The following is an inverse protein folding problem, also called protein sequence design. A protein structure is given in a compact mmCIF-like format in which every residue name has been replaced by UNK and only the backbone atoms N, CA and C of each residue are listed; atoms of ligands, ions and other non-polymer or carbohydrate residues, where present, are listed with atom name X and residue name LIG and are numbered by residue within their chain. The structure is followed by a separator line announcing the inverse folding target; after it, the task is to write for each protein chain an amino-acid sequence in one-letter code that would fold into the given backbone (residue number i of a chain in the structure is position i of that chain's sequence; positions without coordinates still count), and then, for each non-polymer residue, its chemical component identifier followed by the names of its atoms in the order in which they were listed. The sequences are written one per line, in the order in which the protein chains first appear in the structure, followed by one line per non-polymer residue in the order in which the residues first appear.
data_IF_339696901693
#
_entry.id   IF_339696901693
#
_cell.length_a   1.000
_cell.length_b   1.000
_cell.length_c   1.000
_cell.angle_alpha   90.00
_cell.angle_beta   90.00
_cell.angle_gamma   90.00
#
_symmetry.space_group_name_H-M   'P 1'
#
loop_
_entity.id
_entity.type
_entity.pdbx_description
1 polymer ?
#
# COMPACT_ATOMS: atom_id res chain seq x y z
N UNK A 1 4.51 1.40 -28.17
CA UNK A 1 4.42 2.50 -27.61
C UNK A 1 3.26 3.42 -27.50
N UNK A 2 2.34 3.03 -27.89
CA UNK A 2 1.02 4.04 -27.57
C UNK A 2 0.32 3.48 -26.47
N UNK A 3 0.20 2.06 -26.33
CA UNK A 3 -0.16 0.91 -25.34
C UNK A 3 0.51 1.14 -23.33
N UNK A 4 1.80 1.23 -23.54
CA UNK A 4 2.49 1.69 -22.48
C UNK A 4 2.45 2.82 -22.04
N UNK A 5 1.87 4.15 -22.85
CA UNK A 5 1.65 5.98 -22.23
C UNK A 5 0.44 5.57 -21.53
N UNK A 6 -0.68 4.51 -22.02
CA UNK A 6 -1.79 4.58 -21.70
C UNK A 6 -1.46 3.93 -20.11
N UNK A 7 -0.67 2.98 -20.61
CA UNK A 7 -0.75 2.30 -18.65
C UNK A 7 0.08 3.40 -17.49
N UNK A 8 0.65 4.61 -18.37
CA UNK A 8 1.08 5.42 -17.35
C UNK A 8 0.39 6.82 -16.91
N UNK A 9 -1.10 6.96 -17.24
CA UNK A 9 -1.86 7.75 -17.46
C UNK A 9 -3.04 7.40 -16.51
N UNK A 10 -3.13 8.42 -15.24
CA UNK A 10 -4.33 8.27 -14.40
C UNK A 10 -5.49 8.82 -15.22
N UNK A 11 -6.58 7.81 -15.15
CA UNK A 11 -7.90 8.91 -15.66
C UNK A 11 -8.48 9.04 -14.17
N UNK A 12 -8.58 10.82 -14.35
CA UNK A 12 -8.98 11.51 -12.92
C UNK A 12 -10.79 11.24 -13.00
N UNK A 13 -11.24 11.01 -13.88
CA UNK A 13 -13.11 10.58 -14.34
C UNK A 13 -13.22 9.66 -14.18
N UNK A 14 -12.44 8.41 -14.08
CA UNK A 14 -12.94 7.25 -13.80
C UNK A 14 -14.04 6.88 -11.63
N UNK A 15 -14.68 6.64 -11.74
CA UNK A 15 -15.79 6.53 -10.86
C UNK A 15 -15.15 6.04 -10.00
N UNK A 16 -15.05 4.37 -10.11
CA UNK A 16 -14.36 3.52 -9.67
C UNK A 16 -12.92 3.97 -9.24
N UNK A 17 -12.00 4.34 -9.66
CA UNK A 17 -11.03 5.32 -9.00
C UNK A 17 -11.54 6.59 -8.29
N UNK A 18 -12.30 7.13 -8.26
CA UNK A 18 -12.55 7.69 -7.29
C UNK A 18 -13.22 7.26 -6.02
N UNK A 19 -14.02 6.47 -6.09
CA UNK A 19 -14.46 5.54 -5.23
C UNK A 19 -13.10 5.09 -4.19
N UNK A 20 -12.31 4.38 -4.76
CA UNK A 20 -11.06 3.78 -4.17
C UNK A 20 -10.28 5.24 -3.83
N UNK A 21 -10.11 5.97 -4.10
CA UNK A 21 -9.26 7.34 -3.85
C UNK A 21 -10.22 7.57 -2.38
N UNK A 22 -11.65 7.96 -2.59
CA UNK A 22 -12.03 8.43 -1.48
C UNK A 22 -12.46 7.47 0.19
N UNK A 23 -12.23 5.92 0.03
CA UNK A 23 -12.00 5.28 0.84
C UNK A 23 -10.69 4.76 1.43
N UNK A 24 -9.83 4.91 0.74
CA UNK A 24 -8.47 4.58 1.07
C UNK A 24 -7.33 5.78 1.24
N UNK A 25 -7.71 7.26 0.64
CA UNK A 25 -6.65 8.47 0.87
C UNK A 25 -7.92 9.61 1.07
N UNK A 26 -9.00 9.76 1.15
CA UNK A 26 -9.78 10.82 1.98
C UNK A 26 -9.19 11.45 3.05
N UNK A 27 -8.76 10.68 3.83
CA UNK A 27 -8.68 10.76 5.50
C UNK A 27 -7.17 10.74 5.69
N UNK A 28 -6.26 10.89 4.62
CA UNK A 28 -4.94 10.79 4.48
C UNK A 28 -4.34 11.92 5.67
N UNK A 29 -4.79 12.96 6.01
CA UNK A 29 -4.61 13.92 6.74
C UNK A 29 -4.52 13.87 8.24
N UNK A 30 -5.87 13.05 8.41
CA UNK A 30 -6.17 12.72 9.87
C UNK A 30 -5.34 11.52 10.10
N UNK A 31 -5.33 10.66 9.56
CA UNK A 31 -4.55 9.38 9.64
C UNK A 31 -3.02 9.66 10.01
N UNK A 32 -2.33 10.44 9.07
CA UNK A 32 -1.26 11.10 9.35
C UNK A 32 -1.02 11.82 10.78
N UNK A 33 -1.63 12.82 11.04
CA UNK A 33 -1.99 13.33 12.43
C UNK A 33 -1.98 12.13 13.64
N UNK A 34 -2.71 11.12 13.51
CA UNK A 34 -2.72 9.84 14.39
C UNK A 34 -1.35 9.23 14.76
N UNK A 35 -0.62 9.24 13.27
CA UNK A 35 0.84 8.38 13.12
C UNK A 35 2.14 9.19 14.01
N UNK A 36 1.44 10.20 14.17
CA UNK A 36 2.43 11.56 15.25
C UNK A 36 3.05 10.35 15.94
N UNK A 37 4.22 10.73 16.48
CA UNK A 37 5.29 9.84 17.32
C UNK A 37 4.83 10.37 18.81
N UNK A 38 4.12 11.62 19.04
CA UNK A 38 3.13 12.29 20.05
C UNK A 38 2.03 11.39 20.51
N UNK A 39 1.70 11.64 19.65
CA UNK A 39 0.07 11.34 19.29
C UNK A 39 -0.29 9.81 19.06
N UNK A 40 0.60 8.80 18.36
CA UNK A 40 0.49 6.86 18.36
C UNK A 40 0.13 7.08 20.10
N UNK A 41 1.04 7.27 20.97
CA UNK A 41 0.50 6.60 22.34
C UNK A 41 -0.99 6.80 22.99
N UNK A 42 -1.47 7.66 22.37
CA UNK A 42 -3.29 8.31 22.28
C UNK A 42 -4.06 6.93 21.63
N UNK A 43 -3.08 5.95 20.51
CA UNK A 43 -3.99 6.10 19.40
C UNK A 43 -4.81 5.13 19.94
N UNK A 44 -6.63 4.82 19.51
CA UNK A 44 -7.26 4.50 20.16
C UNK A 44 -7.76 2.67 19.28
N UNK A 45 -8.49 2.32 19.61
CA UNK A 45 -9.01 1.08 19.10
C UNK A 45 -10.05 1.07 17.69
N UNK A 46 -10.46 2.20 18.31
CA UNK A 46 -11.18 2.35 16.78
C UNK A 46 -10.43 3.45 15.58
N UNK A 47 -9.84 4.51 16.24
CA UNK A 47 -8.59 5.13 15.10
C UNK A 47 -7.55 3.55 14.32
N UNK A 48 -7.25 2.54 15.06
CA UNK A 48 -6.44 2.01 14.85
C UNK A 48 -7.44 0.53 13.50
N UNK A 49 -8.52 0.82 13.96
CA UNK A 49 -9.53 -0.49 12.97
C UNK A 49 -9.69 0.90 11.52
N UNK A 50 -9.69 2.10 11.54
CA UNK A 50 -9.93 2.89 10.38
C UNK A 50 -8.78 2.54 9.66
N UNK A 51 -7.44 2.90 10.11
CA UNK A 51 -6.20 3.10 9.48
C UNK A 51 -6.49 1.20 8.59
N UNK A 52 -6.28 0.31 9.56
CA UNK A 52 -6.57 -1.09 8.37
C UNK A 52 -7.83 -1.47 7.93
N UNK A 53 -8.98 -0.85 7.96
CA UNK A 53 -9.52 -0.97 7.30
C UNK A 53 -9.45 0.25 5.70
N UNK A 54 -8.67 1.47 5.77
CA UNK A 54 -8.52 2.28 4.89
C UNK A 54 -7.02 1.50 3.71
N UNK A 55 -6.57 1.16 4.52
CA UNK A 55 -5.25 -0.23 4.08
C UNK A 55 -5.85 -1.12 2.60
N UNK A 56 -6.99 -1.38 2.77
CA UNK A 56 -7.77 -2.29 2.22
C UNK A 56 -8.08 -3.88 3.16
N UNK A 57 -7.57 -3.79 4.53
CA UNK A 57 -8.20 -4.94 5.33
C UNK A 57 -9.19 -5.25 5.52
N UNK A 58 -9.72 -6.54 5.10
CA UNK A 58 -10.44 -7.14 5.22
C UNK A 58 -10.99 -8.09 6.72
N UNK A 59 -9.90 -8.35 7.30
CA UNK A 59 -10.21 -9.51 7.92
C UNK A 59 -10.46 -8.69 9.83
N UNK A 60 -11.51 -8.23 9.65
CA UNK A 60 -10.95 -7.42 10.87
C UNK A 60 -11.60 -7.89 12.32
N UNK A 61 -12.10 -9.04 12.24
CA UNK A 61 -12.57 -9.82 13.28
C UNK A 61 -10.95 -10.43 13.99
N UNK A 62 -10.04 -10.94 12.97
CA UNK A 62 -8.62 -11.40 13.35
C UNK A 62 -7.18 -9.84 14.16
N UNK A 63 -7.80 -8.71 13.12
CA UNK A 63 -7.33 -7.43 13.68
C UNK A 63 -7.48 -6.78 15.50
N UNK A 64 -8.87 -7.07 15.64
CA UNK A 64 -9.58 -6.98 16.90
C UNK A 64 -9.15 -7.62 17.80
N UNK A 65 -7.82 -8.92 17.63
CA UNK A 65 -7.30 -9.51 19.00
C UNK A 65 -5.94 -9.03 19.37
N UNK A 66 -5.51 -8.17 18.38
CA UNK A 66 -3.99 -7.48 17.95
C UNK A 66 -4.86 -6.39 20.06
N UNK A 67 -4.21 -6.50 20.93
CA UNK A 67 -3.93 -5.36 22.17
C UNK A 67 -3.56 -4.41 21.02
N UNK A 68 -4.62 -2.83 22.31
CA UNK A 68 -4.37 -2.06 21.42
C UNK A 68 -2.31 -1.38 21.57
N UNK A 69 -1.74 -1.82 22.76
CA UNK A 69 -0.55 -1.68 23.38
C UNK A 69 0.58 -2.10 22.39
N UNK A 70 0.12 -3.24 22.05
CA UNK A 70 1.09 -3.72 20.93
C UNK A 70 0.79 -3.26 19.44
N UNK A 71 -0.57 -3.01 19.02
CA UNK A 71 -0.92 -1.95 18.04
C UNK A 71 0.42 -0.59 17.91
N UNK A 72 -0.07 -0.16 19.01
CA UNK A 72 0.87 1.28 19.10
C UNK A 72 2.40 1.11 19.13
N UNK A 73 3.08 -0.16 19.54
CA UNK A 73 4.28 -0.54 19.58
C UNK A 73 4.76 -1.16 18.20
N UNK A 74 4.25 -1.22 17.21
CA UNK A 74 4.36 -1.98 16.24
C UNK A 74 3.88 -0.44 15.43
N UNK A 75 3.38 0.13 15.56
CA UNK A 75 3.66 1.48 14.70
C UNK A 75 4.67 2.17 14.99
N UNK A 76 5.16 2.50 16.14
CA UNK A 76 6.04 3.53 16.84
C UNK A 76 7.08 2.61 16.00
N UNK A 77 7.58 1.40 16.24
CA UNK A 77 8.68 0.38 15.85
C UNK A 77 8.31 0.72 14.61
N UNK A 78 7.81 0.49 13.76
CA UNK A 78 7.53 0.78 11.96
C UNK A 78 8.16 2.02 11.53
N UNK A 79 7.48 3.04 12.12
CA UNK A 79 7.94 4.32 11.95
C UNK A 79 8.95 5.46 12.43
N UNK A 80 9.21 5.17 13.80
CA UNK A 80 10.25 6.01 14.55
C UNK A 80 11.39 4.94 14.79
N UNK A 81 11.65 3.82 15.03
CA UNK A 81 12.68 3.25 15.53
C UNK A 81 13.75 3.49 14.64
N UNK A 82 15.15 3.54 15.28
CA UNK A 82 16.26 3.44 14.16
C UNK A 82 17.25 2.74 13.52
N UNK A 83 16.72 1.30 13.41
CA UNK A 83 16.84 0.45 12.63
C UNK A 83 16.64 0.75 11.33
N UNK A 84 17.18 0.45 10.32
CA UNK A 84 17.13 0.34 8.68
C UNK A 84 15.71 -0.24 8.95
N UNK A 85 15.46 0.60 7.14
CA UNK A 85 13.53 0.57 6.72
C UNK A 85 13.19 -1.02 6.52
N UNK A 86 14.36 -1.65 6.12
CA UNK A 86 14.20 -2.77 5.77
C UNK A 86 14.12 -4.02 7.06
N UNK A 87 15.02 -3.36 8.13
CA UNK A 87 14.42 -4.75 9.39
C UNK A 87 13.43 -4.17 9.76
N UNK A 88 12.81 -3.11 10.19
CA UNK A 88 11.71 -2.04 10.41
C UNK A 88 10.36 -2.97 10.04
N UNK A 89 10.66 -3.19 8.58
CA UNK A 89 9.42 -3.83 7.52
C UNK A 89 9.63 -5.41 7.68
N UNK A 90 11.05 -5.95 7.90
CA UNK A 90 11.00 -7.13 7.96
C UNK A 90 9.90 -7.47 9.41
N UNK A 91 10.17 -6.97 10.17
CA UNK A 91 9.73 -7.19 12.02
C UNK A 91 7.97 -7.15 11.48
N UNK A 92 7.41 -5.82 10.51
CA UNK A 92 6.06 -5.60 11.49
C UNK A 92 5.12 -6.56 9.75
N UNK A 93 6.15 -7.17 8.80
CA UNK A 93 5.56 -7.62 7.58
C UNK A 93 5.78 -9.22 7.65
N UNK A 94 6.88 -9.92 7.78
CA UNK A 94 6.96 -11.23 7.61
C UNK A 94 5.91 -12.23 8.86
N UNK A 95 5.74 -13.29 8.53
CA UNK A 95 4.81 -14.14 9.17
C UNK A 95 5.35 -14.50 10.76
N UNK A 96 7.01 -14.00 10.99
CA UNK A 96 7.77 -14.59 12.36
C UNK A 96 8.41 -13.21 12.99
N UNK A 97 7.90 -12.21 12.08
CA UNK A 97 8.26 -10.86 12.49
C UNK A 97 8.02 -10.48 13.48
N UNK A 98 8.55 -10.06 14.92
CA UNK A 98 8.51 -9.80 16.13
C UNK A 98 7.09 -8.87 16.44
N UNK A 99 7.17 -7.42 15.52
CA UNK A 99 5.77 -6.40 15.55
C UNK A 99 4.70 -6.72 14.37
N UNK A 100 4.88 -8.24 14.09
CA UNK A 100 3.50 -8.38 13.42
C UNK A 100 1.99 -8.88 13.61
N UNK A 101 1.33 -7.58 13.79
CA UNK A 101 -0.01 -7.41 13.60
C UNK A 101 -0.68 -8.95 13.58
N UNK A 102 -2.21 -9.35 13.77
CA UNK A 102 -3.06 -10.51 13.49
C UNK A 102 -3.48 -9.43 12.33
N UNK A 103 -3.91 -10.36 11.65
CA UNK A 103 -4.56 -10.18 10.49
C UNK A 103 -4.25 -8.99 9.60
N UNK A 104 -2.67 -8.80 9.43
CA UNK A 104 -1.99 -7.72 8.62
C UNK A 104 -0.93 -8.23 8.07
N UNK A 105 -0.35 -7.18 7.14
CA UNK A 105 1.16 -7.79 6.37
C UNK A 105 1.59 -6.83 5.31
N UNK A 106 2.23 -7.18 4.28
CA UNK A 106 2.47 -6.22 3.72
C UNK A 106 2.02 -4.82 3.28
N UNK A 107 0.76 -5.09 3.06
CA UNK A 107 -0.36 -4.32 2.44
C UNK A 107 -0.39 -3.50 3.50
N UNK A 108 -0.59 -3.65 4.62
CA UNK A 108 -1.26 -2.88 6.09
C UNK A 108 0.18 -2.02 6.12
N UNK A 109 1.44 -2.70 6.45
CA UNK A 109 2.76 -2.65 6.87
C UNK A 109 2.89 -1.06 5.76
N UNK A 110 3.25 -1.02 4.68
CA UNK A 110 3.29 -0.43 2.94
C UNK A 110 2.73 0.71 3.21
N UNK A 111 1.40 0.49 3.63
CA UNK A 111 0.19 1.61 3.65
C UNK A 111 0.40 2.82 4.81
N UNK A 112 1.22 1.82 6.03
CA UNK A 112 0.84 3.35 7.07
C UNK A 112 2.53 3.72 6.68
N UNK A 113 3.48 3.28 6.06
CA UNK A 113 4.98 3.95 5.62
C UNK A 113 4.55 4.87 4.32
N UNK A 114 3.27 4.56 3.70
CA UNK A 114 2.83 5.31 2.38
C UNK A 114 2.20 6.52 3.32
N UNK A 115 2.01 6.51 3.87
CA UNK A 115 0.11 7.71 4.72
C UNK A 115 1.50 8.58 5.58
N UNK A 116 2.82 7.90 6.17
CA UNK A 116 3.94 8.61 7.28
C UNK A 116 4.39 9.75 6.07
N UNK A 117 5.15 9.41 4.41
CA UNK A 117 5.24 10.20 3.43
C UNK A 117 5.37 9.40 2.73
N UNK A 118 4.23 9.81 1.30
CA UNK A 118 3.70 9.27 0.06
C UNK A 118 4.82 10.03 -0.77
N UNK A 119 5.76 11.08 -0.13
CA UNK A 119 6.96 10.98 -1.51
C UNK A 119 7.74 9.93 -1.49
N UNK A 120 7.84 9.19 -1.01
CA UNK A 120 8.86 8.40 -0.16
C UNK A 120 8.90 6.68 -0.19
N UNK A 121 7.80 6.60 0.06
CA UNK A 121 7.20 5.37 0.27
C UNK A 121 5.69 4.87 -0.35
N UNK A 122 6.34 4.00 -1.17
CA UNK A 122 4.90 2.72 -1.62
C UNK A 122 4.29 2.13 -1.16
N UNK A 123 2.99 1.72 -1.56
CA UNK A 123 2.09 0.49 -1.14
C UNK A 123 2.43 -0.44 -2.07
N UNK A 124 2.53 -2.07 -1.31
CA UNK A 124 3.03 -2.89 -2.07
C UNK A 124 1.36 -3.57 -1.44
N UNK A 125 0.67 -3.96 -2.65
CA UNK A 125 -0.69 -4.93 -2.60
C UNK A 125 -0.51 -5.34 -4.17
N UNK A 126 -1.54 -6.14 -3.98
CA UNK A 126 -1.92 -7.25 -5.29
C UNK A 126 -1.78 -6.09 -6.87
N UNK A 127 -2.00 -4.96 -6.65
CA UNK A 127 -2.78 -4.30 -7.35
C UNK A 127 -1.25 -3.36 -7.94
N UNK A 128 -0.45 -3.07 -6.97
CA UNK A 128 0.94 -2.84 -7.53
C UNK A 128 1.78 -4.12 -8.34
N UNK A 129 2.14 -4.83 -7.97
CA UNK A 129 2.37 -6.05 -8.58
C UNK A 129 2.17 -6.61 -9.91
N UNK A 130 0.44 -6.56 -10.13
CA UNK A 130 0.06 -6.22 -11.75
C UNK A 130 0.42 -5.08 -12.09
N UNK A 131 0.27 -3.75 -11.87
CA UNK A 131 0.97 -2.64 -12.93
C UNK A 131 2.97 -3.06 -13.04
N UNK A 132 3.27 -3.19 -12.14
CA UNK A 132 4.91 -3.81 -12.39
C UNK A 132 4.99 -4.96 -13.09
N UNK A 133 3.85 -6.11 -13.26
CA UNK A 133 4.26 -6.55 -13.90
C UNK A 133 4.23 -6.50 -15.59
N UNK A 134 2.80 -5.40 -15.67
CA UNK A 134 2.50 -4.73 -17.07
C UNK A 134 3.41 -3.82 -17.54
N UNK A 135 4.16 -3.19 -16.53
CA UNK A 135 5.22 -2.46 -17.08
C UNK A 135 6.71 -2.73 -17.26
N UNK A 136 6.60 -4.56 -17.40
CA UNK A 136 7.90 -5.35 -17.50
C UNK A 136 9.13 -4.74 -16.26
N UNK A 137 8.70 -4.24 -14.93
CA UNK A 137 9.47 -3.39 -13.88
C UNK A 137 9.06 -4.72 -13.22
N UNK A 138 9.11 -5.97 -12.71
CA UNK A 138 8.84 -6.82 -11.53
C UNK A 138 10.68 -7.59 -11.16
N UNK A 139 10.37 -6.84 -9.70
CA UNK A 139 11.73 -6.80 -8.81
C UNK A 139 11.87 -8.68 -9.55
N UNK A 140 13.60 -8.56 -9.49
CA UNK A 140 13.84 -10.34 -9.71
C UNK A 140 13.94 -10.56 -8.01
N UNK A 141 12.67 -11.31 -7.14
CA UNK A 141 12.43 -11.21 -6.30
C UNK A 141 12.65 -12.92 -6.06
N UNK A 142 13.43 -13.75 -5.56
CA UNK A 142 13.80 -14.35 -4.65
C UNK A 142 12.95 -14.60 -3.56
N UNK A 143 11.94 -16.23 -3.82
CA UNK A 143 11.04 -16.41 -2.76
C UNK A 143 11.51 -16.18 -1.32
N UNK A 144 13.03 -16.29 -0.96
CA UNK A 144 13.29 -16.93 -0.06
C UNK A 144 14.38 -15.44 0.50
N UNK A 145 13.96 -14.31 -0.26
CA UNK A 145 14.66 -12.75 0.47
C UNK A 145 13.92 -12.53 1.68
N UNK A 146 14.41 -11.99 2.43
CA UNK A 146 13.33 -11.20 3.43
C UNK A 146 12.26 -10.70 2.95
N UNK A 147 11.61 -10.63 3.94
CA UNK A 147 10.40 -9.32 3.21
C UNK A 147 10.82 -7.86 3.22
N UNK A 148 11.50 -7.33 4.29
CA UNK A 148 12.05 -6.03 4.13
C UNK A 148 13.07 -5.59 2.85
N UNK A 149 14.24 -6.65 2.54
CA UNK A 149 14.75 -6.24 1.08
C UNK A 149 13.73 -6.45 -0.21
N UNK A 150 12.52 -7.22 -0.20
CA UNK A 150 11.40 -7.79 -0.89
C UNK A 150 10.62 -6.00 -1.06
N UNK A 151 10.46 -5.36 -0.11
CA UNK A 151 9.98 -4.09 0.10
C UNK A 151 10.60 -3.23 -0.47
N UNK A 152 12.01 -2.98 -0.51
CA UNK A 152 13.00 -1.83 -1.25
C UNK A 152 13.24 -1.88 -2.15
N UNK A 153 13.27 -3.21 -2.71
CA UNK A 153 13.08 -4.08 -4.62
C UNK A 153 11.64 -3.33 -4.58
N UNK A 154 10.89 -3.54 -4.53
CA UNK A 154 9.40 -3.09 -4.59
C UNK A 154 9.52 -1.49 -5.60
N UNK A 155 9.64 -0.95 -3.92
CA UNK A 155 9.74 0.82 -3.67
C UNK A 155 10.35 1.44 -5.09
N UNK A 156 11.88 0.51 -5.59
CA UNK A 156 12.45 0.98 -6.44
C UNK A 156 12.02 1.02 -7.48
N UNK A 157 11.52 -0.12 -8.33
CA UNK A 157 10.26 -0.63 -9.12
C UNK A 157 9.14 0.35 -9.52
N UNK A 158 8.18 0.81 -8.28
CA UNK A 158 7.36 1.46 -8.44
C UNK A 158 8.16 2.88 -8.40
N UNK A 159 9.22 3.78 -7.91
CA UNK A 159 10.07 4.82 -8.47
C UNK A 159 10.15 4.90 -10.18
N UNK A 160 10.31 4.18 -10.75
CA UNK A 160 10.74 3.75 -12.20
C UNK A 160 9.08 4.04 -12.57
N UNK A 161 8.26 3.20 -12.23
CA UNK A 161 6.82 3.90 -12.62
C UNK A 161 6.73 5.07 -12.29
N UNK A 162 6.57 5.70 -11.10
CA UNK A 162 6.51 7.14 -10.86
C UNK A 162 7.58 8.14 -11.78
N UNK A 163 8.37 7.71 -12.24
CA UNK A 163 9.26 8.92 -12.84
C UNK A 163 8.92 8.77 -14.35
N UNK A 164 8.10 7.47 -14.53
CA UNK A 164 7.97 7.63 -16.72
C UNK A 164 5.96 7.90 -16.28
N UNK A 165 5.50 8.16 -15.45
CA UNK A 165 3.97 8.75 -15.26
C UNK A 165 4.19 9.90 -14.73
N UNK A 166 5.36 10.52 -14.40
CA UNK A 166 5.34 11.88 -14.08
C UNK A 166 4.23 12.32 -12.36
N UNK A 167 3.97 11.34 -12.34
CA UNK A 167 2.85 11.41 -10.85
C UNK A 167 4.23 12.10 -9.72
N UNK A 168 3.42 13.17 -8.97
CA UNK A 168 3.34 13.63 -7.99
C UNK A 168 4.22 12.68 -6.63
N UNK A 169 3.50 12.09 -6.40
CA UNK A 169 3.41 10.79 -5.25
C UNK A 169 3.49 9.52 -5.65
N UNK A 170 3.42 8.87 -4.30
CA UNK A 170 2.79 7.16 -4.14
C UNK A 170 1.47 6.91 -3.86
N UNK A 171 0.62 7.93 -3.60
CA UNK A 171 -0.68 7.72 -3.36
C UNK A 171 -0.89 7.31 -5.09
N UNK A 172 -0.73 8.46 -5.59
CA UNK A 172 -1.09 8.51 -6.92
C UNK A 172 -0.79 7.29 -7.80
N UNK A 173 0.13 6.53 -7.55
CA UNK A 173 1.09 5.53 -7.92
C UNK A 173 0.12 4.35 -7.72
N UNK A 174 -0.64 3.93 -6.10
CA UNK A 174 -1.05 3.10 -6.15
C UNK A 174 -2.60 3.10 -6.60
N UNK A 175 -3.48 4.39 -6.67
CA UNK A 175 -4.14 4.83 -7.71
C UNK A 175 -4.26 4.24 -9.63
N UNK A 176 -2.98 4.68 -9.98
CA UNK A 176 -2.66 4.13 -11.14
C UNK A 176 -2.49 2.83 -11.39
N UNK A 177 -2.37 1.98 -10.00
CA UNK A 177 -2.29 0.38 -10.18
C UNK A 177 -3.54 -0.07 -10.06
N UNK A 178 -4.40 0.27 -9.16
CA UNK A 178 -5.70 -0.28 -9.40
C UNK A 178 -6.29 0.13 -10.66
N UNK A 179 -5.92 1.61 -11.25
CA UNK A 179 -6.84 1.46 -12.60
C UNK A 179 -6.11 0.59 -13.31
N UNK A 180 -5.19 0.41 -13.63
CA UNK A 180 -4.64 -1.04 -14.33
C UNK A 180 -4.88 -1.76 -13.73
N UNK A 181 -5.62 -2.69 -12.65
CA UNK A 181 -5.96 -3.21 -12.63
C UNK A 181 -7.39 -3.85 -12.77
N UNK A 182 -7.82 -2.73 -12.69
CA UNK A 182 -9.25 -2.64 -13.74
C UNK A 182 -9.95 -2.56 -14.59
N UNK A 183 -9.05 -2.48 -15.89
CA UNK A 183 -8.52 -2.78 -17.32
C UNK A 183 -8.88 -3.95 -18.05
N UNK A 184 -8.74 -4.87 -16.92
CA UNK A 184 -8.88 -6.41 -17.23
C UNK A 184 -10.25 -6.96 -16.90
N UNK A 185 -10.66 -6.14 -16.13
CA UNK A 185 -12.29 -6.99 -15.46
C UNK A 185 -13.54 -6.67 -16.87
N UNK A 186 -13.32 -5.39 -17.55
CA UNK A 186 -13.85 -5.92 -18.66
C UNK A 186 -13.69 -6.59 -19.99
N UNK A 187 -14.72 -7.91 -19.67
CA UNK A 187 -14.98 -8.85 -20.91
C UNK A 187 -15.29 -7.86 -21.74
N UNK A 188 -14.82 -8.14 -22.99
CA UNK A 188 -15.95 -7.76 -24.24
C UNK A 188 -17.61 -8.30 -24.11
N UNK A 189 -18.32 -7.71 -23.78
CA UNK A 189 -19.96 -8.01 -24.29
C UNK A 189 -19.41 -8.19 -25.47
N UNK A 190 -19.88 -9.73 -25.72
CA UNK A 190 -20.75 -10.43 -26.85
C UNK A 190 -21.60 -9.47 -27.78
N UNK A 191 -21.25 -8.79 -28.75
CA UNK A 191 -22.61 -8.10 -29.24
C UNK A 191 -23.38 -9.70 -30.17
N UNK A 192 -24.06 -9.69 -29.94
CA UNK A 192 -24.85 -11.29 -30.16
C UNK A 192 -25.24 -10.46 -31.75
N UNK A 193 -24.75 -10.46 -32.71
CA UNK A 193 -24.70 -9.99 -34.51
C UNK A 193 -26.47 -11.09 -34.32
N UNK A 194 -27.44 -10.51 -35.45
CA UNK A 194 -28.77 -10.96 -35.32
C UNK A 194 -28.48 -12.07 -35.96
#
# INVERSE_FOLDING_TARGET
MQELRQLFTLNQDDQRLQAYRRKKWLRSAEFYGWLQQDTLTTLTVDQALALYRASGGRDTAQFKTNPIEEVRDGLDFLLYDNIKLEGRFDECAAPDGAYRLAGTGKEFTSYLLCLSNPGLFAVWNTNAERLLKRAGLQPVNTKHSPMGIRYLDMLEALNKVRARSGLGDFRQIDELAYQASQKNSAKPSKKTSE
#
